data_IF_552473410553
#
_entry.id   IF_552473410553
#
_cell.length_a   1.000
_cell.length_b   1.000
_cell.length_c   1.000
_cell.angle_alpha   90.00
_cell.angle_beta   90.00
_cell.angle_gamma   90.00
#
_symmetry.space_group_name_H-M   'P 1'
#
loop_
_entity.id
_entity.type
_entity.pdbx_description
1 polymer ?
2 water ?
#
# COMPACT_ATOMS: atom_id res chain seq x y z
N UNK A 8 0.86 -4.45 33.20
CA UNK A 8 -0.08 -4.20 32.07
C UNK A 8 -1.24 -3.24 32.45
N UNK A 9 -1.26 -2.79 33.71
CA UNK A 9 -2.32 -1.91 34.22
C UNK A 9 -1.72 -0.70 34.96
N UNK A 10 -2.14 0.49 34.56
CA UNK A 10 -1.52 1.71 35.06
C UNK A 10 -1.91 2.00 36.51
N UNK A 11 -0.92 2.47 37.26
CA UNK A 11 -1.11 2.94 38.62
C UNK A 11 -1.86 4.27 38.62
N UNK A 12 -2.46 4.63 39.73
CA UNK A 12 -3.25 5.86 39.80
C UNK A 12 -2.44 7.11 39.48
N UNK A 13 -1.23 7.19 40.01
CA UNK A 13 -0.33 8.32 39.72
C UNK A 13 0.00 8.42 38.23
N UNK A 14 0.28 7.28 37.61
CA UNK A 14 0.53 7.22 36.18
C UNK A 14 -0.67 7.76 35.39
N UNK A 15 -1.88 7.35 35.78
CA UNK A 15 -3.08 7.84 35.11
C UNK A 15 -3.21 9.35 35.22
N UNK A 16 -2.92 9.90 36.40
CA UNK A 16 -2.92 11.35 36.60
C UNK A 16 -1.94 12.01 35.64
N UNK A 17 -0.75 11.43 35.49
CA UNK A 17 0.32 12.05 34.72
C UNK A 17 -0.01 12.07 33.23
N UNK A 18 -0.61 10.98 32.75
CA UNK A 18 -1.07 10.88 31.37
C UNK A 18 -2.28 11.77 31.13
N UNK A 19 -3.22 11.77 32.08
CA UNK A 19 -4.44 12.56 31.96
C UNK A 19 -4.04 14.02 32.01
N UNK A 20 -2.99 14.31 32.78
CA UNK A 20 -2.55 15.69 32.92
C UNK A 20 -2.07 16.22 31.58
N UNK A 21 -1.21 15.44 30.91
CA UNK A 21 -0.63 15.84 29.64
C UNK A 21 -1.65 15.94 28.52
N UNK A 22 -2.57 14.99 28.49
CA UNK A 22 -3.61 14.94 27.49
C UNK A 22 -4.48 16.20 27.50
N UNK A 23 -4.64 16.79 28.68
CA UNK A 23 -5.43 18.00 28.82
C UNK A 23 -4.71 19.19 28.22
N UNK A 24 -3.39 19.07 28.14
CA UNK A 24 -2.55 20.09 27.54
C UNK A 24 -2.28 19.80 26.08
N UNK A 25 -2.15 18.52 25.75
CA UNK A 25 -1.75 18.09 24.42
C UNK A 25 -2.40 16.80 24.04
N UNK A 26 -3.33 16.86 23.10
CA UNK A 26 -4.04 15.68 22.61
C UNK A 26 -3.17 14.91 21.63
N UNK A 27 -2.20 15.59 21.01
CA UNK A 27 -1.35 15.01 19.98
C UNK A 27 0.13 15.16 20.29
N UNK A 28 0.78 14.06 20.66
CA UNK A 28 2.20 14.09 20.92
C UNK A 28 3.01 13.57 19.76
N UNK A 29 4.23 14.07 19.60
CA UNK A 29 5.17 13.55 18.62
C UNK A 29 5.75 12.23 19.12
N UNK A 30 6.39 11.47 18.25
CA UNK A 30 7.01 10.20 18.64
C UNK A 30 8.13 10.40 19.67
N UNK A 31 8.94 11.44 19.47
CA UNK A 31 9.99 11.79 20.43
C UNK A 31 9.38 12.10 21.81
N UNK A 32 8.26 12.81 21.83
CA UNK A 32 7.58 13.18 23.06
C UNK A 32 6.96 11.99 23.78
N UNK A 33 6.42 11.03 23.03
CA UNK A 33 5.84 9.83 23.63
C UNK A 33 6.89 8.87 24.17
N UNK A 34 8.06 8.87 23.51
CA UNK A 34 9.20 8.14 24.02
C UNK A 34 9.70 8.76 25.33
N UNK A 35 9.84 10.09 25.33
CA UNK A 35 10.28 10.81 26.54
C UNK A 35 9.33 10.52 27.72
N UNK A 36 8.02 10.69 27.49
CA UNK A 36 6.99 10.40 28.49
C UNK A 36 6.95 8.94 28.96
N UNK A 37 7.11 7.98 28.06
CA UNK A 37 7.16 6.56 28.48
C UNK A 37 8.37 6.23 29.36
N UNK A 38 9.49 6.93 29.18
CA UNK A 38 10.64 6.76 30.08
C UNK A 38 10.39 7.25 31.52
N UNK A 39 9.89 8.47 31.65
CA UNK A 39 9.52 9.03 32.95
C UNK A 39 8.67 8.03 33.73
N UNK A 40 7.53 7.67 33.13
CA UNK A 40 6.53 6.82 33.78
C UNK A 40 6.91 5.37 33.93
N UNK A 41 7.94 4.93 33.23
CA UNK A 41 8.33 3.53 33.22
C UNK A 41 7.23 2.63 32.66
N UNK A 42 6.75 2.98 31.47
CA UNK A 42 5.79 2.21 30.74
C UNK A 42 6.34 2.03 29.32
N UNK A 43 5.88 1.01 28.61
CA UNK A 43 6.29 0.81 27.22
C UNK A 43 5.79 1.99 26.39
N UNK A 44 6.50 2.30 25.32
CA UNK A 44 6.06 3.32 24.36
C UNK A 44 4.76 2.93 23.69
N UNK A 45 4.62 1.65 23.33
CA UNK A 45 3.39 1.15 22.73
C UNK A 45 2.20 1.44 23.68
N UNK A 46 2.41 1.20 24.97
CA UNK A 46 1.37 1.42 25.99
C UNK A 46 0.95 2.90 26.03
N UNK A 47 1.93 3.79 26.16
CA UNK A 47 1.67 5.22 26.05
C UNK A 47 1.02 5.56 24.71
N UNK A 48 1.53 4.98 23.63
CA UNK A 48 1.03 5.31 22.30
C UNK A 48 -0.46 4.98 22.18
N UNK A 49 -0.82 3.75 22.61
CA UNK A 49 -2.19 3.26 22.56
C UNK A 49 -3.08 4.09 23.47
N UNK A 50 -2.57 4.47 24.62
CA UNK A 50 -3.36 5.21 25.57
C UNK A 50 -3.92 6.52 24.97
N UNK A 51 -3.05 7.28 24.31
CA UNK A 51 -3.42 8.54 23.69
C UNK A 51 -4.43 8.32 22.59
N UNK A 52 -4.20 7.30 21.76
CA UNK A 52 -5.14 6.96 20.69
C UNK A 52 -6.52 6.60 21.24
N UNK A 53 -6.59 5.64 22.15
CA UNK A 53 -7.85 5.29 22.80
C UNK A 53 -8.56 6.53 23.37
N UNK A 54 -7.78 7.35 24.07
CA UNK A 54 -8.26 8.59 24.66
C UNK A 54 -8.88 9.54 23.64
N UNK A 55 -8.17 9.80 22.54
CA UNK A 55 -8.70 10.60 21.44
C UNK A 55 -9.99 10.02 20.81
N UNK A 56 -10.07 8.70 20.69
CA UNK A 56 -11.22 8.04 20.08
C UNK A 56 -12.54 8.17 20.84
N UNK A 57 -12.49 8.62 22.09
CA UNK A 57 -13.68 8.67 22.94
C UNK A 57 -14.60 9.84 22.61
N UNK A 58 -14.00 10.94 22.17
CA UNK A 58 -14.74 12.15 21.84
C UNK A 58 -14.38 12.58 20.43
N UNK A 59 -15.37 13.11 19.71
CA UNK A 59 -15.15 13.74 18.42
C UNK A 59 -14.30 15.00 18.51
N UNK A 60 -14.56 15.81 19.53
CA UNK A 60 -13.94 17.13 19.65
C UNK A 60 -12.51 17.10 20.20
N UNK A 61 -11.92 15.91 20.29
CA UNK A 61 -10.52 15.79 20.67
C UNK A 61 -9.68 15.24 19.51
N UNK A 62 -10.23 15.30 18.30
CA UNK A 62 -9.61 14.68 17.14
C UNK A 62 -8.98 15.68 16.14
N UNK B 9 -17.97 -2.67 19.79
CA UNK B 9 -19.32 -2.41 19.22
C UNK B 9 -19.19 -1.71 17.88
N UNK B 10 -20.27 -1.68 17.11
CA UNK B 10 -20.22 -1.20 15.73
C UNK B 10 -20.25 0.32 15.61
N UNK B 11 -19.34 0.84 14.79
CA UNK B 11 -19.30 2.26 14.48
C UNK B 11 -20.50 2.63 13.62
N UNK B 12 -20.91 3.89 13.71
CA UNK B 12 -22.02 4.45 12.94
C UNK B 12 -22.01 4.05 11.47
N UNK B 13 -20.85 4.06 10.85
CA UNK B 13 -20.70 3.79 9.43
C UNK B 13 -20.74 2.29 9.11
N UNK B 14 -20.23 1.47 10.03
CA UNK B 14 -20.35 0.02 9.95
C UNK B 14 -21.81 -0.39 10.00
N UNK B 15 -22.57 0.21 10.93
CA UNK B 15 -24.02 0.02 10.97
C UNK B 15 -24.71 0.40 9.65
N UNK B 16 -24.27 1.49 9.03
CA UNK B 16 -24.82 1.87 7.74
C UNK B 16 -24.57 0.84 6.70
N UNK B 17 -23.36 0.29 6.66
CA UNK B 17 -23.02 -0.74 5.68
C UNK B 17 -23.88 -2.00 5.88
N UNK B 18 -24.08 -2.37 7.14
CA UNK B 18 -24.89 -3.50 7.52
C UNK B 18 -26.36 -3.28 7.21
N UNK B 19 -26.89 -2.13 7.63
CA UNK B 19 -28.29 -1.83 7.37
C UNK B 19 -28.56 -1.72 5.87
N UNK B 20 -27.56 -1.30 5.10
CA UNK B 20 -27.76 -1.13 3.67
C UNK B 20 -27.81 -2.48 2.96
N UNK B 21 -26.93 -3.40 3.36
CA UNK B 21 -26.92 -4.74 2.80
C UNK B 21 -28.23 -5.48 3.11
N UNK B 22 -28.73 -5.26 4.32
CA UNK B 22 -29.91 -5.94 4.82
C UNK B 22 -31.17 -5.54 4.07
N UNK B 23 -31.23 -4.31 3.59
CA UNK B 23 -32.39 -3.85 2.81
C UNK B 23 -32.47 -4.54 1.46
N UNK B 24 -31.32 -4.92 0.93
CA UNK B 24 -31.23 -5.62 -0.36
C UNK B 24 -31.32 -7.14 -0.20
N UNK B 25 -30.72 -7.67 0.85
CA UNK B 25 -30.68 -9.10 1.11
C UNK B 25 -30.89 -9.35 2.59
N UNK B 26 -31.98 -10.01 2.94
CA UNK B 26 -32.24 -10.38 4.33
C UNK B 26 -31.42 -11.61 4.78
N UNK B 27 -31.02 -12.48 3.85
CA UNK B 27 -30.30 -13.71 4.17
C UNK B 27 -28.99 -13.80 3.40
N UNK B 28 -27.89 -14.04 4.11
CA UNK B 28 -26.59 -14.21 3.47
C UNK B 28 -26.09 -15.64 3.62
N UNK B 29 -25.38 -16.10 2.60
CA UNK B 29 -24.68 -17.38 2.66
C UNK B 29 -23.51 -17.28 3.62
N UNK B 30 -22.97 -18.43 4.03
CA UNK B 30 -21.77 -18.44 4.87
C UNK B 30 -20.56 -17.79 4.18
N UNK B 31 -20.45 -17.93 2.86
CA UNK B 31 -19.39 -17.27 2.10
C UNK B 31 -19.52 -15.74 2.13
N UNK B 32 -20.74 -15.23 1.95
CA UNK B 32 -20.94 -13.79 1.87
C UNK B 32 -20.83 -13.07 3.22
N UNK B 33 -21.22 -13.74 4.30
CA UNK B 33 -20.99 -13.18 5.63
C UNK B 33 -19.51 -13.15 5.98
N UNK B 34 -18.75 -14.10 5.44
CA UNK B 34 -17.30 -14.15 5.61
C UNK B 34 -16.64 -12.98 4.87
N UNK B 35 -17.11 -12.74 3.64
CA UNK B 35 -16.68 -11.58 2.86
C UNK B 35 -17.08 -10.25 3.51
N UNK B 36 -18.32 -10.15 3.97
CA UNK B 36 -18.77 -8.87 4.55
C UNK B 36 -18.02 -8.51 5.82
N UNK B 37 -17.68 -9.52 6.62
CA UNK B 37 -16.95 -9.30 7.87
C UNK B 37 -15.50 -8.84 7.63
N UNK B 38 -14.89 -9.30 6.54
CA UNK B 38 -13.53 -8.88 6.18
C UNK B 38 -13.53 -7.42 5.76
N UNK B 39 -14.57 -7.05 5.00
CA UNK B 39 -14.69 -5.70 4.49
C UNK B 39 -14.93 -4.69 5.62
N UNK B 40 -15.69 -5.10 6.63
CA UNK B 40 -16.03 -4.23 7.74
C UNK B 40 -15.01 -4.35 8.87
N UNK B 41 -14.17 -5.37 8.77
CA UNK B 41 -13.16 -5.70 9.80
C UNK B 41 -13.73 -6.19 11.14
N UNK B 42 -14.92 -6.78 11.07
CA UNK B 42 -15.58 -7.35 12.23
C UNK B 42 -15.37 -8.87 12.29
N UNK B 43 -15.78 -9.49 13.39
CA UNK B 43 -15.67 -10.93 13.50
C UNK B 43 -16.85 -11.57 12.80
N UNK B 44 -16.59 -12.68 12.11
CA UNK B 44 -17.62 -13.41 11.38
C UNK B 44 -18.82 -13.76 12.25
N UNK B 45 -18.57 -14.04 13.53
CA UNK B 45 -19.61 -14.31 14.52
C UNK B 45 -20.52 -13.10 14.76
N UNK B 46 -19.95 -11.90 14.80
CA UNK B 46 -20.71 -10.69 15.13
C UNK B 46 -21.59 -10.23 13.98
N UNK B 47 -21.10 -10.41 12.77
CA UNK B 47 -21.87 -10.13 11.57
C UNK B 47 -23.06 -11.09 11.51
N UNK B 48 -22.80 -12.37 11.79
CA UNK B 48 -23.82 -13.41 11.76
C UNK B 48 -24.94 -13.16 12.77
N UNK B 49 -24.55 -12.73 13.98
CA UNK B 49 -25.50 -12.45 15.04
C UNK B 49 -26.41 -11.27 14.70
N UNK B 50 -25.85 -10.25 14.06
CA UNK B 50 -26.56 -9.01 13.76
C UNK B 50 -27.70 -9.25 12.75
N UNK B 51 -27.40 -9.99 11.69
CA UNK B 51 -28.42 -10.37 10.70
C UNK B 51 -29.54 -11.16 11.33
N UNK B 52 -29.17 -12.17 12.13
CA UNK B 52 -30.13 -13.00 12.87
C UNK B 52 -31.05 -12.18 13.77
N UNK B 53 -30.47 -11.23 14.52
CA UNK B 53 -31.26 -10.35 15.40
C UNK B 53 -32.20 -9.45 14.60
N UNK B 54 -31.73 -8.99 13.44
CA UNK B 54 -32.51 -8.13 12.56
C UNK B 54 -33.72 -8.90 12.00
N UNK B 55 -33.51 -10.12 11.51
CA UNK B 55 -34.63 -10.95 11.06
C UNK B 55 -35.68 -11.22 12.17
N UNK B 56 -35.20 -11.45 13.40
CA UNK B 56 -36.06 -11.78 14.54
C UNK B 56 -36.95 -10.62 15.01
N UNK B 57 -36.71 -9.42 14.48
CA UNK B 57 -37.45 -8.24 14.91
C UNK B 57 -38.80 -8.05 14.20
N UNK B 58 -38.94 -8.61 13.00
CA UNK B 58 -40.21 -8.54 12.29
C UNK B 58 -40.47 -9.89 11.65
N UNK B 59 -41.65 -10.46 11.91
CA UNK B 59 -42.05 -11.67 11.22
C UNK B 59 -41.99 -11.49 9.70
N UNK B 60 -42.43 -10.34 9.17
CA UNK B 60 -42.44 -10.11 7.71
C UNK B 60 -41.06 -10.21 6.99
N UNK B 61 -39.97 -10.29 7.74
CA UNK B 61 -38.63 -10.38 7.13
C UNK B 61 -38.08 -11.80 7.18
N UNK B 62 -38.97 -12.77 7.37
CA UNK B 62 -38.58 -14.15 7.53
C UNK B 62 -39.16 -15.03 6.43
N UNK C 8 -1.02 -2.18 -12.11
CA UNK C 8 -0.13 -2.41 -10.93
C UNK C 8 0.07 -1.13 -10.10
N UNK C 9 0.59 -0.07 -10.72
CA UNK C 9 0.85 1.17 -9.98
C UNK C 9 -0.07 2.29 -10.45
N UNK C 10 -0.85 2.81 -9.50
CA UNK C 10 -1.90 3.78 -9.82
C UNK C 10 -1.29 5.11 -10.23
N UNK C 11 -2.03 5.88 -11.00
CA UNK C 11 -1.60 7.21 -11.35
C UNK C 11 -2.09 8.20 -10.31
N UNK C 12 -1.40 9.34 -10.23
CA UNK C 12 -1.86 10.50 -9.48
C UNK C 12 -3.37 10.75 -9.71
N UNK C 13 -3.85 10.56 -10.93
CA UNK C 13 -5.27 10.81 -11.23
C UNK C 13 -6.19 9.73 -10.66
N UNK C 14 -5.77 8.48 -10.74
CA UNK C 14 -6.55 7.41 -10.12
C UNK C 14 -6.63 7.60 -8.61
N UNK C 15 -5.50 7.95 -8.00
CA UNK C 15 -5.47 8.24 -6.58
C UNK C 15 -6.40 9.36 -6.14
N UNK C 16 -6.41 10.49 -6.85
CA UNK C 16 -7.36 11.58 -6.55
C UNK C 16 -8.82 11.10 -6.62
N UNK C 17 -9.12 10.29 -7.64
CA UNK C 17 -10.47 9.81 -7.84
C UNK C 17 -10.91 8.91 -6.69
N UNK C 18 -10.01 7.98 -6.30
CA UNK C 18 -10.23 7.10 -5.15
C UNK C 18 -10.39 7.92 -3.88
N UNK C 19 -9.46 8.87 -3.68
CA UNK C 19 -9.50 9.71 -2.49
C UNK C 19 -10.72 10.60 -2.45
N UNK C 20 -11.24 10.97 -3.61
CA UNK C 20 -12.42 11.83 -3.66
C UNK C 20 -13.68 11.04 -3.30
N UNK C 21 -13.69 9.74 -3.57
CA UNK C 21 -14.86 8.92 -3.23
C UNK C 21 -14.77 8.54 -1.76
N UNK C 22 -13.54 8.27 -1.32
CA UNK C 22 -13.29 7.97 0.08
C UNK C 22 -13.75 9.08 1.03
N UNK C 23 -13.59 10.35 0.64
CA UNK C 23 -14.08 11.49 1.43
C UNK C 23 -15.55 11.34 1.72
N UNK C 24 -16.31 11.01 0.69
CA UNK C 24 -17.77 11.03 0.75
C UNK C 24 -18.30 9.78 1.45
N UNK C 25 -17.62 8.66 1.21
CA UNK C 25 -18.03 7.36 1.74
C UNK C 25 -16.84 6.52 2.13
N UNK C 26 -16.84 6.02 3.36
CA UNK C 26 -15.73 5.20 3.86
C UNK C 26 -15.92 3.74 3.49
N UNK C 27 -17.18 3.30 3.41
CA UNK C 27 -17.55 1.94 2.98
C UNK C 27 -18.49 2.01 1.79
N UNK C 28 -18.14 1.26 0.76
CA UNK C 28 -18.92 1.19 -0.45
C UNK C 28 -19.59 -0.15 -0.53
N UNK C 29 -20.81 -0.19 -1.06
CA UNK C 29 -21.49 -1.45 -1.31
C UNK C 29 -20.72 -2.25 -2.36
N UNK C 30 -21.10 -3.52 -2.52
CA UNK C 30 -20.38 -4.46 -3.36
C UNK C 30 -20.43 -4.04 -4.83
N UNK C 31 -21.59 -3.54 -5.26
CA UNK C 31 -21.80 -3.04 -6.62
C UNK C 31 -21.12 -1.69 -6.87
N UNK C 32 -21.13 -0.81 -5.87
CA UNK C 32 -20.46 0.49 -5.92
C UNK C 32 -18.96 0.38 -6.20
N UNK C 33 -18.33 -0.65 -5.64
CA UNK C 33 -16.93 -0.93 -5.84
C UNK C 33 -16.65 -1.55 -7.19
N UNK C 34 -17.55 -2.42 -7.66
CA UNK C 34 -17.42 -2.99 -9.02
C UNK C 34 -17.60 -1.88 -10.06
N UNK C 35 -18.55 -1.00 -9.83
CA UNK C 35 -18.78 0.20 -10.65
C UNK C 35 -17.57 1.14 -10.66
N UNK C 36 -17.02 1.43 -9.48
CA UNK C 36 -15.87 2.32 -9.38
C UNK C 36 -14.64 1.74 -10.06
N UNK C 37 -14.42 0.44 -9.94
CA UNK C 37 -13.31 -0.21 -10.63
C UNK C 37 -13.40 -0.07 -12.15
N UNK C 38 -14.63 -0.01 -12.68
CA UNK C 38 -14.87 0.19 -14.10
C UNK C 38 -14.42 1.59 -14.52
N UNK C 39 -15.08 2.61 -13.95
CA UNK C 39 -14.70 4.01 -14.12
C UNK C 39 -13.17 4.21 -14.14
N UNK C 40 -12.49 3.64 -13.15
CA UNK C 40 -11.05 3.88 -12.94
C UNK C 40 -10.14 2.98 -13.76
N UNK C 41 -10.71 1.94 -14.37
CA UNK C 41 -9.95 0.95 -15.12
C UNK C 41 -8.95 0.19 -14.22
N UNK C 42 -9.46 -0.25 -13.06
CA UNK C 42 -8.74 -1.07 -12.11
C UNK C 42 -9.61 -2.28 -11.76
N UNK C 43 -8.98 -3.37 -11.32
CA UNK C 43 -9.70 -4.58 -10.91
C UNK C 43 -10.36 -4.37 -9.55
N UNK C 44 -11.50 -5.05 -9.35
CA UNK C 44 -12.25 -4.99 -8.09
C UNK C 44 -11.36 -5.20 -6.87
N UNK C 45 -10.45 -6.17 -6.96
CA UNK C 45 -9.47 -6.46 -5.92
C UNK C 45 -8.62 -5.24 -5.53
N UNK C 46 -8.08 -4.52 -6.52
CA UNK C 46 -7.30 -3.30 -6.27
C UNK C 46 -8.09 -2.17 -5.59
N UNK C 47 -9.34 -1.94 -6.02
CA UNK C 47 -10.19 -0.97 -5.32
C UNK C 47 -10.52 -1.46 -3.90
N UNK C 48 -10.99 -2.70 -3.77
CA UNK C 48 -11.29 -3.26 -2.44
C UNK C 48 -10.11 -3.07 -1.52
N UNK C 49 -8.95 -3.55 -1.94
CA UNK C 49 -7.71 -3.50 -1.17
C UNK C 49 -7.30 -2.08 -0.80
N UNK C 50 -7.35 -1.18 -1.78
CA UNK C 50 -7.06 0.21 -1.53
C UNK C 50 -7.94 0.73 -0.39
N UNK C 51 -9.27 0.55 -0.49
CA UNK C 51 -10.21 1.01 0.58
C UNK C 51 -9.91 0.34 1.93
N UNK C 52 -9.62 -0.96 1.88
CA UNK C 52 -9.28 -1.67 3.11
C UNK C 52 -8.02 -1.08 3.75
N UNK C 53 -7.06 -0.64 2.94
CA UNK C 53 -5.82 -0.06 3.49
C UNK C 53 -5.97 1.36 4.02
N UNK C 54 -6.86 2.12 3.39
CA UNK C 54 -7.15 3.49 3.80
C UNK C 54 -7.83 3.56 5.17
N UNK C 55 -8.85 2.72 5.38
CA UNK C 55 -9.55 2.69 6.65
C UNK C 55 -8.61 2.25 7.78
N UNK C 56 -7.71 1.32 7.48
CA UNK C 56 -6.77 0.83 8.51
C UNK C 56 -5.75 1.89 8.96
N UNK C 57 -5.62 2.99 8.23
CA UNK C 57 -4.69 4.05 8.60
C UNK C 57 -5.14 4.83 9.83
N UNK C 58 -6.45 5.01 9.99
CA UNK C 58 -7.00 5.79 11.11
C UNK C 58 -8.23 5.12 11.67
N UNK C 59 -8.23 4.90 12.98
CA UNK C 59 -9.41 4.35 13.64
C UNK C 59 -10.62 5.29 13.52
N UNK C 60 -10.41 6.57 13.23
CA UNK C 60 -11.53 7.48 13.06
C UNK C 60 -12.26 7.23 11.73
N UNK C 61 -11.60 6.47 10.84
CA UNK C 61 -12.16 6.12 9.53
C UNK C 61 -12.86 4.75 9.44
N UNK C 62 -13.15 4.15 10.60
CA UNK C 62 -13.60 2.76 10.66
C UNK C 62 -15.07 2.57 11.06
N UNK D 8 5.95 -7.94 4.39
CA UNK D 8 7.05 -7.04 3.90
C UNK D 8 6.54 -5.78 3.17
N UNK D 9 7.47 -4.99 2.62
CA UNK D 9 7.15 -3.78 1.85
C UNK D 9 8.25 -3.53 0.80
N UNK D 10 9.12 -4.53 0.66
CA UNK D 10 10.28 -4.49 -0.24
C UNK D 10 9.88 -4.61 -1.73
N UNK D 11 10.86 -4.50 -2.63
CA UNK D 11 10.60 -4.69 -4.05
C UNK D 11 10.96 -6.12 -4.45
N UNK D 12 10.45 -6.58 -5.59
CA UNK D 12 10.75 -7.93 -6.07
C UNK D 12 12.25 -8.16 -6.14
N UNK D 13 12.99 -7.12 -6.52
CA UNK D 13 14.44 -7.19 -6.66
C UNK D 13 15.05 -7.35 -5.27
N UNK D 14 14.59 -6.53 -4.34
CA UNK D 14 15.10 -6.56 -2.98
C UNK D 14 14.89 -7.93 -2.36
N UNK D 15 13.69 -8.51 -2.53
CA UNK D 15 13.37 -9.87 -2.03
C UNK D 15 14.10 -10.99 -2.75
N UNK D 16 14.37 -10.84 -4.05
CA UNK D 16 15.15 -11.84 -4.75
C UNK D 16 16.56 -11.92 -4.16
N UNK D 17 17.09 -10.76 -3.79
CA UNK D 17 18.42 -10.62 -3.21
C UNK D 17 18.48 -11.28 -1.85
N UNK D 18 17.53 -10.94 -1.00
CA UNK D 18 17.39 -11.58 0.28
C UNK D 18 17.28 -13.10 0.15
N UNK D 19 16.35 -13.56 -0.67
CA UNK D 19 16.11 -15.00 -0.79
C UNK D 19 17.32 -15.71 -1.36
N UNK D 20 17.93 -15.16 -2.41
CA UNK D 20 19.10 -15.80 -2.97
C UNK D 20 20.26 -15.90 -1.98
N UNK D 21 20.27 -15.04 -0.97
CA UNK D 21 21.26 -15.14 0.10
C UNK D 21 20.84 -16.20 1.11
N UNK D 22 19.55 -16.20 1.46
CA UNK D 22 19.00 -17.13 2.43
C UNK D 22 19.23 -18.57 2.01
N UNK D 23 19.15 -18.83 0.70
CA UNK D 23 19.50 -20.14 0.12
C UNK D 23 20.90 -20.62 0.48
N UNK D 24 21.84 -19.69 0.64
CA UNK D 24 23.25 -20.04 0.82
C UNK D 24 23.70 -20.00 2.27
N UNK D 25 22.91 -19.33 3.11
CA UNK D 25 23.21 -19.08 4.52
C UNK D 25 21.91 -18.76 5.20
N UNK D 26 21.53 -19.58 6.19
CA UNK D 26 20.29 -19.32 6.91
C UNK D 26 20.53 -18.29 8.00
N UNK D 27 21.74 -18.31 8.56
CA UNK D 27 22.18 -17.39 9.60
C UNK D 27 23.28 -16.45 9.10
N UNK D 28 23.12 -15.15 9.35
CA UNK D 28 24.18 -14.22 9.00
C UNK D 28 24.85 -13.59 10.22
N UNK D 29 26.17 -13.43 10.16
CA UNK D 29 26.91 -12.72 11.19
C UNK D 29 26.48 -11.25 11.18
N UNK D 30 26.54 -10.61 12.34
CA UNK D 30 26.07 -9.22 12.51
C UNK D 30 26.62 -8.26 11.43
N UNK D 31 27.91 -8.37 11.13
CA UNK D 31 28.55 -7.54 10.10
C UNK D 31 28.14 -7.93 8.67
N UNK D 32 27.70 -9.17 8.48
CA UNK D 32 27.20 -9.59 7.17
C UNK D 32 25.82 -9.02 6.87
N UNK D 33 25.00 -8.87 7.92
CA UNK D 33 23.69 -8.24 7.76
C UNK D 33 23.83 -6.73 7.57
N UNK D 34 24.87 -6.14 8.16
CA UNK D 34 25.21 -4.73 7.94
C UNK D 34 25.50 -4.48 6.46
N UNK D 35 26.50 -5.20 5.92
CA UNK D 35 26.88 -5.04 4.51
C UNK D 35 25.75 -5.36 3.54
N UNK D 36 24.83 -6.23 3.96
CA UNK D 36 23.69 -6.58 3.13
C UNK D 36 22.60 -5.50 3.10
N UNK D 37 22.24 -4.93 4.25
CA UNK D 37 21.29 -3.83 4.28
C UNK D 37 21.87 -2.59 3.58
N UNK D 38 23.20 -2.49 3.54
CA UNK D 38 23.86 -1.48 2.73
C UNK D 38 23.53 -1.66 1.25
N UNK D 39 23.85 -2.82 0.70
CA UNK D 39 23.68 -3.06 -0.74
C UNK D 39 22.23 -2.88 -1.13
N UNK D 40 21.34 -3.39 -0.29
CA UNK D 40 19.92 -3.43 -0.61
C UNK D 40 19.21 -2.10 -0.41
N UNK D 41 19.85 -1.18 0.30
CA UNK D 41 19.23 0.07 0.75
C UNK D 41 18.01 -0.21 1.64
N UNK D 42 18.20 -1.10 2.61
CA UNK D 42 17.20 -1.37 3.64
C UNK D 42 17.83 -1.08 4.99
N UNK D 43 17.01 -1.01 6.03
CA UNK D 43 17.52 -0.83 7.39
C UNK D 43 18.13 -2.13 7.91
N UNK D 44 18.94 -2.02 8.96
CA UNK D 44 19.46 -3.19 9.66
C UNK D 44 18.32 -3.99 10.28
N UNK D 45 17.33 -3.29 10.81
CA UNK D 45 16.18 -3.90 11.47
C UNK D 45 15.43 -4.78 10.47
N UNK D 46 15.08 -4.20 9.33
CA UNK D 46 14.38 -4.89 8.25
C UNK D 46 15.04 -6.22 7.86
N UNK D 47 16.34 -6.18 7.62
CA UNK D 47 17.07 -7.39 7.23
C UNK D 47 17.10 -8.44 8.35
N UNK D 48 17.43 -8.03 9.58
CA UNK D 48 17.48 -8.92 10.76
C UNK D 48 16.17 -9.67 10.96
N UNK D 49 15.06 -8.93 10.80
CA UNK D 49 13.73 -9.46 10.94
C UNK D 49 13.39 -10.39 9.78
N UNK D 50 13.63 -9.93 8.55
CA UNK D 50 13.34 -10.77 7.39
C UNK D 50 14.01 -12.15 7.56
N UNK D 51 15.28 -12.17 7.96
CA UNK D 51 15.99 -13.44 8.14
C UNK D 51 15.39 -14.30 9.25
N UNK D 52 14.98 -13.65 10.33
CA UNK D 52 14.35 -14.35 11.45
C UNK D 52 13.01 -14.90 11.00
N UNK D 53 12.18 -14.06 10.37
CA UNK D 53 10.85 -14.51 9.95
C UNK D 53 10.95 -15.67 8.98
N UNK D 54 11.92 -15.60 8.07
CA UNK D 54 12.13 -16.67 7.10
C UNK D 54 12.49 -17.96 7.83
N UNK D 55 13.41 -17.86 8.78
CA UNK D 55 13.91 -19.01 9.51
C UNK D 55 12.82 -19.72 10.29
N UNK D 56 11.87 -18.95 10.84
CA UNK D 56 10.70 -19.49 11.57
C UNK D 56 9.71 -20.27 10.69
N UNK D 57 9.75 -20.05 9.39
CA UNK D 57 8.84 -20.75 8.49
C UNK D 57 9.11 -22.27 8.45
N UNK D 58 10.39 -22.65 8.54
CA UNK D 58 10.75 -24.06 8.57
C UNK D 58 11.66 -24.42 9.73
N UNK D 59 11.21 -25.43 10.45
CA UNK D 59 11.99 -26.20 11.38
C UNK D 59 13.45 -26.53 10.94
N UNK D 60 13.63 -27.04 9.73
CA UNK D 60 14.96 -27.46 9.23
C UNK D 60 15.89 -26.29 8.88
N UNK D 61 15.37 -25.06 8.97
CA UNK D 61 16.18 -23.89 8.72
C UNK D 61 16.71 -23.31 10.02
N UNK D 62 16.43 -24.01 11.12
CA UNK D 62 16.93 -23.61 12.43
C UNK D 62 17.98 -24.59 12.96
N UNK E 9 -3.55 -26.43 -3.16
CA UNK E 9 -2.74 -25.77 -2.07
C UNK E 9 -1.72 -26.73 -1.49
N UNK E 10 -0.57 -26.17 -1.10
CA UNK E 10 0.53 -26.95 -0.53
C UNK E 10 0.59 -26.74 0.98
N UNK E 11 1.00 -27.78 1.70
CA UNK E 11 1.25 -27.68 3.12
C UNK E 11 2.53 -26.91 3.35
N UNK E 12 2.74 -26.42 4.57
CA UNK E 12 3.95 -25.68 4.91
C UNK E 12 5.19 -26.57 4.76
N UNK E 13 5.04 -27.86 5.03
CA UNK E 13 6.14 -28.82 4.91
C UNK E 13 6.48 -29.09 3.44
N UNK E 14 5.45 -29.11 2.61
CA UNK E 14 5.66 -29.30 1.18
C UNK E 14 6.45 -28.11 0.62
N UNK E 15 6.09 -26.92 1.07
CA UNK E 15 6.81 -25.71 0.64
C UNK E 15 8.27 -25.68 1.06
N UNK E 16 8.58 -26.12 2.28
CA UNK E 16 9.95 -26.13 2.76
C UNK E 16 10.83 -27.02 1.88
N UNK E 17 10.34 -28.24 1.60
CA UNK E 17 11.10 -29.23 0.88
C UNK E 17 11.27 -28.86 -0.60
N UNK E 18 10.25 -28.20 -1.19
CA UNK E 18 10.38 -27.69 -2.56
C UNK E 18 11.48 -26.65 -2.58
N UNK E 19 11.38 -25.68 -1.66
CA UNK E 19 12.37 -24.59 -1.56
C UNK E 19 13.77 -25.11 -1.33
N UNK E 20 13.92 -26.06 -0.43
CA UNK E 20 15.17 -26.75 -0.23
C UNK E 20 15.73 -27.24 -1.55
N UNK E 21 14.89 -27.86 -2.37
CA UNK E 21 15.35 -28.50 -3.59
C UNK E 21 15.61 -27.42 -4.63
N UNK E 22 14.75 -26.40 -4.62
CA UNK E 22 14.85 -25.28 -5.53
C UNK E 22 16.15 -24.53 -5.39
N UNK E 23 16.70 -24.52 -4.18
CA UNK E 23 18.04 -23.96 -3.97
C UNK E 23 19.13 -24.86 -4.58
N UNK E 24 18.82 -26.14 -4.76
CA UNK E 24 19.85 -27.13 -5.12
C UNK E 24 19.92 -27.18 -6.63
N UNK E 25 18.84 -26.74 -7.27
CA UNK E 25 18.65 -26.96 -8.69
C UNK E 25 17.40 -26.21 -9.15
N UNK E 26 17.58 -25.20 -10.02
CA UNK E 26 16.45 -24.39 -10.48
C UNK E 26 15.64 -25.14 -11.55
N UNK E 27 16.31 -26.02 -12.31
CA UNK E 27 15.69 -26.79 -13.41
C UNK E 27 15.80 -28.30 -13.18
N UNK E 28 14.68 -28.92 -12.83
CA UNK E 28 14.70 -30.36 -12.63
C UNK E 28 14.29 -30.98 -13.93
N UNK E 29 14.87 -32.14 -14.22
CA UNK E 29 14.55 -32.87 -15.45
C UNK E 29 13.09 -33.35 -15.46
N UNK E 30 12.80 -34.29 -16.35
CA UNK E 30 11.48 -34.86 -16.44
C UNK E 30 11.31 -35.92 -15.34
N UNK E 31 12.30 -36.81 -15.23
CA UNK E 31 12.33 -37.86 -14.22
C UNK E 31 12.30 -37.29 -12.80
N UNK E 32 13.15 -36.29 -12.55
CA UNK E 32 13.36 -35.74 -11.21
C UNK E 32 12.12 -35.13 -10.58
N UNK E 33 11.31 -34.44 -11.39
CA UNK E 33 10.08 -33.83 -10.92
C UNK E 33 9.02 -34.86 -10.59
N UNK E 34 9.03 -35.97 -11.33
CA UNK E 34 8.10 -37.08 -11.09
C UNK E 34 8.37 -37.74 -9.73
N UNK E 35 9.65 -37.96 -9.44
CA UNK E 35 10.06 -38.54 -8.17
C UNK E 35 9.77 -37.59 -7.00
N UNK E 36 10.07 -36.31 -7.17
CA UNK E 36 9.74 -35.31 -6.18
C UNK E 36 8.25 -35.23 -5.90
N UNK E 37 7.42 -35.30 -6.94
CA UNK E 37 5.98 -35.27 -6.75
C UNK E 37 5.52 -36.48 -5.92
N UNK E 38 6.12 -37.64 -6.16
CA UNK E 38 5.90 -38.85 -5.34
C UNK E 38 6.37 -38.63 -3.89
N UNK E 39 7.65 -38.33 -3.69
CA UNK E 39 8.23 -38.12 -2.35
C UNK E 39 7.37 -37.17 -1.50
N UNK E 40 6.91 -36.08 -2.12
CA UNK E 40 6.18 -35.03 -1.43
C UNK E 40 4.69 -35.27 -1.42
N UNK E 41 4.27 -36.31 -2.14
CA UNK E 41 2.86 -36.61 -2.31
C UNK E 41 2.07 -35.40 -2.86
N UNK E 42 2.36 -35.07 -4.13
CA UNK E 42 1.71 -34.01 -4.89
C UNK E 42 1.75 -34.41 -6.37
N UNK E 43 0.86 -33.84 -7.19
CA UNK E 43 0.84 -34.19 -8.62
C UNK E 43 2.03 -33.62 -9.38
N UNK E 44 2.47 -34.36 -10.40
CA UNK E 44 3.56 -33.94 -11.28
C UNK E 44 3.38 -32.52 -11.79
N UNK E 45 2.14 -32.14 -12.12
CA UNK E 45 1.84 -30.82 -12.66
C UNK E 45 1.98 -29.68 -11.64
N UNK E 46 1.59 -29.92 -10.39
CA UNK E 46 1.76 -28.94 -9.31
C UNK E 46 3.24 -28.62 -9.02
N UNK E 47 4.09 -29.65 -8.98
CA UNK E 47 5.54 -29.46 -8.88
C UNK E 47 6.01 -28.62 -10.07
N UNK E 48 5.68 -29.09 -11.26
CA UNK E 48 6.04 -28.44 -12.52
C UNK E 48 5.75 -26.94 -12.51
N UNK E 49 4.47 -26.61 -12.32
CA UNK E 49 3.99 -25.23 -12.20
C UNK E 49 4.76 -24.45 -11.12
N UNK E 50 4.88 -25.03 -9.92
CA UNK E 50 5.59 -24.39 -8.82
C UNK E 50 7.02 -24.00 -9.19
N UNK E 51 7.75 -24.88 -9.86
CA UNK E 51 9.10 -24.54 -10.27
C UNK E 51 9.04 -23.45 -11.33
N UNK E 52 8.21 -23.63 -12.34
CA UNK E 52 8.00 -22.53 -13.30
C UNK E 52 7.75 -21.20 -12.59
N UNK E 53 6.84 -21.16 -11.62
CA UNK E 53 6.65 -19.91 -10.88
C UNK E 53 7.87 -19.43 -10.11
N UNK E 54 8.59 -20.32 -9.44
CA UNK E 54 9.80 -19.90 -8.70
C UNK E 54 10.83 -19.22 -9.62
N UNK E 55 11.04 -19.77 -10.81
CA UNK E 55 12.05 -19.21 -11.68
C UNK E 55 11.59 -17.89 -12.27
N UNK E 56 10.29 -17.78 -12.54
CA UNK E 56 9.75 -16.57 -13.10
C UNK E 56 9.79 -15.39 -12.12
N UNK E 57 10.14 -15.63 -10.86
CA UNK E 57 10.24 -14.54 -9.87
C UNK E 57 11.53 -13.71 -9.97
N UNK E 58 12.63 -14.28 -10.47
CA UNK E 58 13.89 -13.54 -10.58
C UNK E 58 14.68 -13.98 -11.80
N UNK E 59 15.17 -13.03 -12.58
CA UNK E 59 16.15 -13.36 -13.63
C UNK E 59 17.33 -14.14 -13.06
N UNK E 60 17.79 -13.80 -11.86
CA UNK E 60 18.99 -14.46 -11.34
C UNK E 60 18.80 -15.97 -11.14
N UNK E 61 17.53 -16.40 -11.11
CA UNK E 61 17.22 -17.84 -11.01
C UNK E 61 16.99 -18.51 -12.36
N UNK E 62 17.09 -17.77 -13.46
CA UNK E 62 16.85 -18.34 -14.77
C UNK E 62 18.15 -18.49 -15.52
N UNK F 8 13.35 2.50 -26.85
CA UNK F 8 14.29 3.52 -27.41
C UNK F 8 15.68 3.47 -26.79
N UNK F 9 16.65 4.06 -27.49
CA UNK F 9 17.97 4.32 -26.93
C UNK F 9 17.89 5.63 -26.15
N UNK F 10 18.48 5.63 -24.95
CA UNK F 10 18.54 6.83 -24.12
C UNK F 10 19.57 7.81 -24.69
N UNK F 11 19.38 9.09 -24.37
CA UNK F 11 20.38 10.11 -24.65
C UNK F 11 21.54 9.96 -23.66
N UNK F 12 22.67 10.60 -23.97
CA UNK F 12 23.80 10.67 -23.04
C UNK F 12 23.40 11.18 -21.65
N UNK F 13 22.64 12.29 -21.63
CA UNK F 13 22.22 12.93 -20.38
C UNK F 13 21.32 12.06 -19.51
N UNK F 14 20.41 11.32 -20.14
CA UNK F 14 19.57 10.36 -19.42
C UNK F 14 20.44 9.25 -18.85
N UNK F 15 21.29 8.67 -19.69
CA UNK F 15 22.16 7.56 -19.29
C UNK F 15 23.03 7.95 -18.14
N UNK F 16 23.70 9.10 -18.26
CA UNK F 16 24.56 9.57 -17.19
C UNK F 16 23.89 9.62 -15.84
N UNK F 17 22.61 10.01 -15.84
CA UNK F 17 21.88 10.21 -14.61
C UNK F 17 21.51 8.89 -13.97
N UNK F 18 21.14 7.92 -14.82
CA UNK F 18 20.90 6.54 -14.40
C UNK F 18 22.17 5.87 -13.89
N UNK F 19 23.26 6.01 -14.63
CA UNK F 19 24.52 5.37 -14.31
C UNK F 19 25.04 5.88 -12.97
N UNK F 20 24.92 7.19 -12.76
CA UNK F 20 25.36 7.82 -11.53
C UNK F 20 24.62 7.28 -10.29
N UNK F 21 23.31 7.11 -10.40
CA UNK F 21 22.50 6.64 -9.29
C UNK F 21 22.83 5.19 -8.98
N UNK F 22 22.93 4.38 -10.03
CA UNK F 22 23.32 2.98 -9.91
C UNK F 22 24.64 2.87 -9.17
N UNK F 23 25.56 3.79 -9.39
CA UNK F 23 26.82 3.71 -8.67
C UNK F 23 26.61 3.94 -7.16
N UNK F 24 25.62 4.75 -6.81
CA UNK F 24 25.36 5.09 -5.40
C UNK F 24 24.49 4.04 -4.74
N UNK F 25 23.40 3.66 -5.40
CA UNK F 25 22.55 2.59 -4.90
C UNK F 25 22.04 1.67 -6.02
N UNK F 26 22.39 0.40 -5.93
CA UNK F 26 21.93 -0.65 -6.85
C UNK F 26 20.45 -1.04 -6.76
N UNK F 27 19.78 -0.76 -5.64
CA UNK F 27 18.38 -1.16 -5.45
C UNK F 27 17.44 0.01 -5.07
N UNK F 28 16.57 0.39 -5.98
CA UNK F 28 15.60 1.45 -5.72
C UNK F 28 14.21 0.93 -5.38
N UNK F 29 13.54 1.64 -4.47
CA UNK F 29 12.13 1.40 -4.23
C UNK F 29 11.30 1.73 -5.48
N UNK F 30 10.03 1.37 -5.47
CA UNK F 30 9.13 1.72 -6.57
C UNK F 30 9.02 3.24 -6.75
N UNK F 31 8.61 3.94 -5.68
CA UNK F 31 8.49 5.39 -5.70
C UNK F 31 9.72 6.05 -6.31
N UNK F 32 10.89 5.57 -5.90
CA UNK F 32 12.16 6.12 -6.35
C UNK F 32 12.36 5.91 -7.83
N UNK F 33 11.91 4.77 -8.34
CA UNK F 33 12.07 4.51 -9.76
C UNK F 33 11.09 5.37 -10.54
N UNK F 34 9.91 5.56 -9.99
CA UNK F 34 8.89 6.45 -10.55
C UNK F 34 9.40 7.90 -10.64
N UNK F 35 9.88 8.43 -9.52
CA UNK F 35 10.41 9.78 -9.44
C UNK F 35 11.45 10.06 -10.52
N UNK F 36 12.46 9.18 -10.55
CA UNK F 36 13.59 9.29 -11.45
C UNK F 36 13.18 9.27 -12.90
N UNK F 37 12.26 8.36 -13.27
CA UNK F 37 11.70 8.32 -14.63
C UNK F 37 11.04 9.64 -15.06
N UNK F 38 10.19 10.21 -14.20
CA UNK F 38 9.56 11.50 -14.51
C UNK F 38 10.61 12.59 -14.66
N UNK F 39 11.61 12.57 -13.78
CA UNK F 39 12.69 13.56 -13.79
C UNK F 39 13.60 13.38 -15.02
N UNK F 40 13.67 12.14 -15.50
CA UNK F 40 14.50 11.82 -16.65
C UNK F 40 13.73 11.75 -17.96
N UNK F 41 12.42 11.96 -17.86
CA UNK F 41 11.54 11.94 -19.03
C UNK F 41 11.48 10.56 -19.67
N UNK F 42 11.81 9.55 -18.86
CA UNK F 42 11.78 8.15 -19.28
C UNK F 42 10.50 7.48 -18.78
N UNK F 43 10.31 6.23 -19.19
CA UNK F 43 9.17 5.43 -18.78
C UNK F 43 9.49 4.67 -17.51
N UNK F 44 8.49 4.49 -16.64
CA UNK F 44 8.67 3.67 -15.45
C UNK F 44 9.27 2.30 -15.79
N UNK F 45 8.66 1.63 -16.76
CA UNK F 45 9.17 0.36 -17.30
C UNK F 45 10.60 0.52 -17.86
N UNK F 46 10.87 1.65 -18.51
CA UNK F 46 12.21 1.90 -19.05
C UNK F 46 13.29 1.90 -17.96
N UNK F 47 13.06 2.67 -16.89
CA UNK F 47 13.95 2.74 -15.73
C UNK F 47 14.08 1.40 -15.02
N UNK F 48 12.94 0.80 -14.67
CA UNK F 48 12.90 -0.47 -13.91
C UNK F 48 13.70 -1.60 -14.58
N UNK F 49 13.46 -1.80 -15.87
CA UNK F 49 14.19 -2.72 -16.74
C UNK F 49 15.69 -2.38 -16.78
N UNK F 50 16.00 -1.10 -16.88
CA UNK F 50 17.39 -0.67 -16.99
C UNK F 50 18.14 -1.07 -15.73
N UNK F 51 17.55 -0.79 -14.56
CA UNK F 51 18.13 -1.23 -13.30
C UNK F 51 18.35 -2.74 -13.22
N UNK F 52 17.32 -3.49 -13.56
CA UNK F 52 17.37 -4.93 -13.56
C UNK F 52 18.49 -5.50 -14.42
N UNK F 53 18.61 -4.96 -15.65
CA UNK F 53 19.62 -5.43 -16.61
C UNK F 53 21.04 -5.18 -16.15
N UNK F 54 21.23 -4.10 -15.38
CA UNK F 54 22.53 -3.66 -14.89
C UNK F 54 23.08 -4.60 -13.80
N UNK F 55 22.21 -5.03 -12.90
CA UNK F 55 22.57 -6.01 -11.87
C UNK F 55 22.83 -7.36 -12.51
N UNK F 56 21.94 -7.80 -13.42
CA UNK F 56 22.09 -9.05 -14.14
C UNK F 56 23.35 -9.09 -14.97
N UNK F 57 23.88 -7.89 -15.27
CA UNK F 57 25.12 -7.80 -16.02
C UNK F 57 26.31 -8.39 -15.26
N UNK F 58 26.33 -8.31 -13.93
CA UNK F 58 27.34 -9.04 -13.15
C UNK F 58 27.02 -9.34 -11.70
N UNK F 59 27.49 -10.52 -11.27
CA UNK F 59 27.18 -11.14 -9.98
C UNK F 59 27.50 -10.27 -8.78
N UNK F 60 28.57 -9.50 -8.84
CA UNK F 60 29.00 -8.67 -7.72
C UNK F 60 28.06 -7.48 -7.50
N UNK F 61 27.09 -7.30 -8.38
CA UNK F 61 26.09 -6.26 -8.19
C UNK F 61 24.79 -6.85 -7.69
N UNK F 62 24.76 -8.18 -7.62
CA UNK F 62 23.62 -8.94 -7.10
C UNK F 62 23.84 -9.23 -5.61
N UNK G 8 12.04 14.70 9.33
CA UNK G 8 10.95 15.74 9.36
C UNK G 8 9.55 15.12 9.17
N UNK G 9 9.14 14.28 10.10
CA UNK G 9 7.94 13.45 9.91
C UNK G 9 6.87 13.65 10.99
N UNK G 10 5.62 13.85 10.55
CA UNK G 10 4.48 13.98 11.45
C UNK G 10 4.06 12.58 11.90
N UNK G 11 3.27 12.50 12.97
CA UNK G 11 2.81 11.20 13.46
C UNK G 11 1.56 10.75 12.69
N UNK G 12 1.34 9.44 12.60
CA UNK G 12 0.13 8.89 11.99
C UNK G 12 -1.09 9.66 12.45
N UNK G 13 -1.20 9.89 13.75
CA UNK G 13 -2.36 10.58 14.30
C UNK G 13 -2.50 12.02 13.82
N UNK G 14 -1.40 12.76 13.77
CA UNK G 14 -1.43 14.12 13.23
C UNK G 14 -1.83 14.11 11.75
N UNK G 15 -1.23 13.22 10.96
CA UNK G 15 -1.62 13.02 9.57
C UNK G 15 -3.10 12.71 9.40
N UNK G 16 -3.63 11.82 10.23
CA UNK G 16 -5.05 11.48 10.24
C UNK G 16 -5.93 12.73 10.42
N UNK G 17 -5.63 13.56 11.42
CA UNK G 17 -6.41 14.79 11.68
C UNK G 17 -6.36 15.76 10.51
N UNK G 18 -5.16 16.02 10.01
CA UNK G 18 -4.96 16.89 8.84
C UNK G 18 -5.83 16.41 7.67
N UNK G 19 -5.64 15.14 7.30
CA UNK G 19 -6.33 14.55 6.17
C UNK G 19 -7.82 14.59 6.37
N UNK G 20 -8.25 14.46 7.61
CA UNK G 20 -9.67 14.42 7.87
C UNK G 20 -10.32 15.79 7.72
N UNK G 21 -9.57 16.83 8.07
CA UNK G 21 -10.04 18.20 7.86
C UNK G 21 -10.06 18.51 6.38
N UNK G 22 -8.99 18.09 5.70
CA UNK G 22 -8.87 18.26 4.26
C UNK G 22 -10.08 17.72 3.49
N UNK G 23 -10.58 16.56 3.91
CA UNK G 23 -11.76 15.98 3.29
C UNK G 23 -13.01 16.89 3.34
N UNK G 24 -13.15 17.66 4.41
CA UNK G 24 -14.27 18.61 4.53
C UNK G 24 -13.90 19.98 3.97
N UNK G 25 -12.64 20.36 4.07
CA UNK G 25 -12.17 21.71 3.71
C UNK G 25 -10.80 21.68 3.06
N UNK G 26 -10.75 22.06 1.79
CA UNK G 26 -9.50 22.12 1.05
C UNK G 26 -8.72 23.40 1.36
N UNK G 27 -9.44 24.49 1.60
CA UNK G 27 -8.84 25.77 1.95
C UNK G 27 -9.32 26.18 3.32
N UNK G 28 -8.39 26.71 4.11
CA UNK G 28 -8.71 27.22 5.43
C UNK G 28 -8.34 28.69 5.50
N UNK G 29 -9.12 29.44 6.28
CA UNK G 29 -8.79 30.80 6.63
C UNK G 29 -7.56 30.83 7.55
N UNK G 30 -6.98 32.01 7.72
CA UNK G 30 -5.81 32.21 8.59
C UNK G 30 -6.05 31.65 10.00
N UNK G 31 -7.18 32.04 10.61
CA UNK G 31 -7.54 31.62 11.96
C UNK G 31 -7.75 30.11 12.07
N UNK G 32 -8.47 29.53 11.12
CA UNK G 32 -8.73 28.10 11.10
C UNK G 32 -7.43 27.28 11.17
N UNK G 33 -6.41 27.73 10.45
CA UNK G 33 -5.13 27.04 10.40
C UNK G 33 -4.29 27.31 11.61
N UNK G 34 -4.49 28.48 12.21
CA UNK G 34 -3.81 28.85 13.44
C UNK G 34 -4.29 27.94 14.60
N UNK G 35 -5.60 27.84 14.78
CA UNK G 35 -6.17 27.02 15.86
C UNK G 35 -6.08 25.52 15.55
N UNK G 36 -5.96 25.18 14.27
CA UNK G 36 -5.75 23.80 13.91
C UNK G 36 -4.32 23.37 14.26
N UNK G 37 -3.34 24.23 13.99
CA UNK G 37 -1.95 23.93 14.29
C UNK G 37 -1.76 23.83 15.80
N UNK G 38 -2.63 24.53 16.53
CA UNK G 38 -2.65 24.55 17.97
C UNK G 38 -3.11 23.19 18.52
N UNK G 39 -4.30 22.73 18.14
CA UNK G 39 -4.82 21.42 18.57
C UNK G 39 -3.77 20.34 18.32
N UNK G 40 -3.10 20.46 17.19
CA UNK G 40 -2.27 19.42 16.67
C UNK G 40 -0.84 19.46 17.16
N UNK G 41 -0.47 20.53 17.84
CA UNK G 41 0.90 20.68 18.32
C UNK G 41 1.91 20.80 17.15
N UNK G 42 1.54 21.59 16.14
CA UNK G 42 2.38 21.83 14.96
C UNK G 42 2.54 23.32 14.74
N UNK G 43 3.62 23.72 14.07
CA UNK G 43 3.77 25.13 13.69
C UNK G 43 2.74 25.48 12.62
N UNK G 44 2.33 26.75 12.60
CA UNK G 44 1.42 27.29 11.58
C UNK G 44 1.99 27.10 10.18
N UNK G 45 3.31 27.32 10.04
CA UNK G 45 4.05 27.11 8.79
C UNK G 45 3.91 25.67 8.32
N UNK G 46 3.94 24.72 9.25
CA UNK G 46 3.79 23.29 8.91
C UNK G 46 2.40 22.88 8.41
N UNK G 47 1.34 23.42 9.02
CA UNK G 47 -0.01 23.09 8.61
C UNK G 47 -0.30 23.71 7.25
N UNK G 48 -0.08 25.02 7.13
CA UNK G 48 -0.21 25.74 5.84
C UNK G 48 0.58 25.13 4.68
N UNK G 49 1.79 24.62 4.95
CA UNK G 49 2.57 23.93 3.94
C UNK G 49 1.93 22.58 3.62
N UNK G 50 1.55 21.83 4.66
CA UNK G 50 0.89 20.55 4.44
C UNK G 50 -0.33 20.76 3.53
N UNK G 51 -1.20 21.70 3.87
CA UNK G 51 -2.39 22.00 3.05
C UNK G 51 -2.05 22.45 1.62
N UNK G 52 -1.08 23.35 1.49
CA UNK G 52 -0.58 23.78 0.19
C UNK G 52 -0.13 22.56 -0.65
N UNK G 53 0.75 21.74 -0.09
CA UNK G 53 1.29 20.60 -0.84
C UNK G 53 0.22 19.56 -1.21
N UNK G 54 -0.82 19.46 -0.38
CA UNK G 54 -1.93 18.54 -0.61
C UNK G 54 -2.81 18.97 -1.80
N UNK G 55 -3.19 20.25 -1.84
CA UNK G 55 -4.00 20.80 -2.94
C UNK G 55 -3.29 20.65 -4.26
N UNK G 56 -1.98 20.86 -4.24
CA UNK G 56 -1.15 20.77 -5.44
C UNK G 56 -1.10 19.35 -6.00
N UNK G 57 -1.53 18.37 -5.20
CA UNK G 57 -1.55 16.98 -5.66
C UNK G 57 -2.60 16.72 -6.72
N UNK G 58 -3.72 17.44 -6.67
CA UNK G 58 -4.82 17.22 -7.60
C UNK G 58 -5.46 18.46 -8.14
N UNK G 59 -5.30 18.62 -9.44
CA UNK G 59 -6.30 19.22 -10.30
C UNK G 59 -7.58 19.70 -9.60
N UNK G 60 -8.38 18.71 -9.15
CA UNK G 60 -9.75 18.92 -8.73
C UNK G 60 -9.84 19.58 -7.37
N UNK G 61 -8.75 19.50 -6.61
CA UNK G 61 -8.68 20.11 -5.29
C UNK G 61 -8.21 21.56 -5.30
N UNK G 62 -7.55 21.98 -6.38
CA UNK G 62 -6.93 23.32 -6.45
C UNK G 62 -7.93 24.47 -6.54
N UNK H 9 1.16 21.65 -32.09
CA UNK H 9 -0.27 21.22 -32.13
C UNK H 9 -0.38 19.71 -32.46
N UNK H 10 -1.42 19.07 -31.95
CA UNK H 10 -1.75 17.70 -32.31
C UNK H 10 -2.35 17.68 -33.71
N UNK H 11 -1.98 16.66 -34.48
CA UNK H 11 -2.59 16.43 -35.79
C UNK H 11 -3.94 15.73 -35.63
N UNK H 12 -4.67 15.58 -36.73
CA UNK H 12 -6.01 14.97 -36.72
C UNK H 12 -6.01 13.46 -36.40
N UNK H 13 -4.93 12.77 -36.74
CA UNK H 13 -4.85 11.32 -36.50
C UNK H 13 -4.49 11.03 -35.05
N UNK H 14 -3.67 11.89 -34.47
CA UNK H 14 -3.31 11.84 -33.07
C UNK H 14 -4.53 12.14 -32.21
N UNK H 15 -5.26 13.19 -32.57
CA UNK H 15 -6.44 13.58 -31.80
C UNK H 15 -7.49 12.51 -31.83
N UNK H 16 -7.68 11.90 -33.00
CA UNK H 16 -8.64 10.81 -33.16
C UNK H 16 -8.23 9.60 -32.32
N UNK H 17 -6.94 9.30 -32.25
CA UNK H 17 -6.50 8.20 -31.42
C UNK H 17 -6.83 8.48 -29.95
N UNK H 18 -6.45 9.66 -29.48
CA UNK H 18 -6.69 10.11 -28.10
C UNK H 18 -8.18 10.22 -27.74
N UNK H 19 -8.96 10.82 -28.63
CA UNK H 19 -10.37 10.98 -28.39
C UNK H 19 -11.06 9.63 -28.35
N UNK H 20 -10.58 8.67 -29.13
CA UNK H 20 -11.23 7.38 -29.14
C UNK H 20 -10.94 6.62 -27.85
N UNK H 21 -9.73 6.80 -27.32
CA UNK H 21 -9.33 6.10 -26.11
C UNK H 21 -10.02 6.67 -24.88
N UNK H 22 -10.07 8.00 -24.80
CA UNK H 22 -10.80 8.72 -23.75
C UNK H 22 -12.24 8.26 -23.60
N UNK H 23 -12.92 8.05 -24.72
CA UNK H 23 -14.30 7.57 -24.73
C UNK H 23 -14.45 6.16 -24.14
N UNK H 24 -13.36 5.41 -24.13
CA UNK H 24 -13.37 4.04 -23.60
C UNK H 24 -12.86 3.94 -22.15
N UNK H 25 -11.79 4.68 -21.86
CA UNK H 25 -11.24 4.80 -20.53
C UNK H 25 -10.91 6.27 -20.32
N UNK H 26 -11.44 6.87 -19.25
CA UNK H 26 -11.14 8.26 -18.90
C UNK H 26 -9.87 8.35 -18.06
N UNK H 27 -9.48 7.22 -17.46
CA UNK H 27 -8.28 7.11 -16.62
C UNK H 27 -7.40 5.97 -17.12
N UNK H 28 -6.09 6.19 -17.12
CA UNK H 28 -5.14 5.17 -17.52
C UNK H 28 -4.03 5.04 -16.49
N UNK H 29 -3.40 3.87 -16.44
CA UNK H 29 -2.22 3.65 -15.59
C UNK H 29 -1.03 4.42 -16.16
N UNK H 30 -0.04 4.67 -15.32
CA UNK H 30 1.24 5.23 -15.77
C UNK H 30 1.74 4.56 -17.07
N UNK H 31 1.71 3.22 -17.07
CA UNK H 31 2.06 2.38 -18.22
C UNK H 31 1.21 2.71 -19.45
N UNK H 32 -0.10 2.50 -19.32
CA UNK H 32 -1.07 2.80 -20.38
C UNK H 32 -0.83 4.18 -20.97
N UNK H 33 -0.67 5.18 -20.10
CA UNK H 33 -0.25 6.53 -20.49
C UNK H 33 0.99 6.55 -21.40
N UNK H 34 2.06 5.86 -21.00
CA UNK H 34 3.31 5.89 -21.78
C UNK H 34 3.39 4.88 -22.93
N UNK H 35 2.70 3.75 -22.79
CA UNK H 35 2.58 2.77 -23.87
C UNK H 35 1.82 3.37 -25.06
N UNK H 36 0.90 4.28 -24.76
CA UNK H 36 0.16 5.03 -25.77
C UNK H 36 0.98 6.19 -26.32
N UNK H 37 1.66 6.91 -25.44
CA UNK H 37 2.51 8.03 -25.83
C UNK H 37 3.51 7.65 -26.95
N UNK H 38 4.16 6.51 -26.81
CA UNK H 38 5.17 6.08 -27.79
C UNK H 38 4.55 5.57 -29.10
N UNK H 39 3.40 4.93 -28.99
CA UNK H 39 2.67 4.41 -30.17
C UNK H 39 2.14 5.54 -31.07
N UNK H 40 1.72 6.63 -30.44
CA UNK H 40 1.31 7.83 -31.16
C UNK H 40 2.51 8.66 -31.60
N UNK H 41 3.65 8.40 -30.96
CA UNK H 41 4.90 9.18 -31.11
C UNK H 41 4.76 10.61 -30.59
N UNK H 42 4.35 10.70 -29.32
CA UNK H 42 4.12 11.97 -28.63
C UNK H 42 4.84 11.99 -27.29
N UNK H 43 4.78 13.15 -26.63
CA UNK H 43 5.37 13.32 -25.32
C UNK H 43 4.40 12.82 -24.25
N UNK H 44 4.90 12.06 -23.28
CA UNK H 44 4.07 11.59 -22.16
C UNK H 44 3.45 12.77 -21.43
N UNK H 45 4.26 13.78 -21.15
CA UNK H 45 3.79 15.02 -20.55
C UNK H 45 2.59 15.58 -21.33
N UNK H 46 2.74 15.67 -22.65
CA UNK H 46 1.67 16.15 -23.53
C UNK H 46 0.42 15.26 -23.49
N UNK H 47 0.61 13.94 -23.43
CA UNK H 47 -0.51 13.01 -23.34
C UNK H 47 -1.16 13.19 -21.97
N UNK H 48 -0.30 13.22 -20.95
CA UNK H 48 -0.69 13.33 -19.55
C UNK H 48 -1.51 14.58 -19.33
N UNK H 49 -1.03 15.70 -19.86
CA UNK H 49 -1.73 16.99 -19.79
C UNK H 49 -3.08 16.98 -20.53
N UNK H 50 -3.12 16.35 -21.70
CA UNK H 50 -4.35 16.28 -22.48
C UNK H 50 -5.49 15.55 -21.74
N UNK H 51 -5.19 14.41 -21.14
CA UNK H 51 -6.16 13.70 -20.31
C UNK H 51 -6.63 14.54 -19.13
N UNK H 52 -5.67 15.01 -18.32
CA UNK H 52 -5.97 15.90 -17.19
C UNK H 52 -6.93 17.02 -17.58
N UNK H 53 -6.58 17.77 -18.63
CA UNK H 53 -7.42 18.87 -19.16
C UNK H 53 -8.81 18.36 -19.54
N UNK H 54 -8.85 17.27 -20.31
CA UNK H 54 -10.11 16.64 -20.70
C UNK H 54 -11.00 16.33 -19.49
N UNK H 55 -10.44 15.65 -18.49
CA UNK H 55 -11.19 15.35 -17.27
C UNK H 55 -11.64 16.60 -16.49
N UNK H 56 -10.87 17.68 -16.59
CA UNK H 56 -11.17 18.92 -15.87
C UNK H 56 -12.35 19.70 -16.44
N UNK H 57 -12.75 19.41 -17.67
CA UNK H 57 -13.84 20.14 -18.32
C UNK H 57 -15.22 19.76 -17.78
N UNK H 58 -15.36 18.52 -17.33
CA UNK H 58 -16.68 18.04 -16.92
C UNK H 58 -16.65 17.37 -15.56
N UNK H 59 -17.46 17.91 -14.64
CA UNK H 59 -17.70 17.30 -13.34
C UNK H 59 -17.93 15.80 -13.46
N UNK H 60 -18.81 15.41 -14.38
CA UNK H 60 -19.23 14.02 -14.59
C UNK H 60 -18.12 13.05 -15.01
N UNK H 61 -17.00 13.55 -15.53
CA UNK H 61 -15.90 12.68 -15.93
C UNK H 61 -14.87 12.43 -14.85
N UNK H 62 -15.02 13.10 -13.71
CA UNK H 62 -13.99 13.08 -12.68
C UNK H 62 -14.53 12.58 -11.33
#
# INVERSE_FOLDING_TARGET
GTKQKMRTVFSQAQLCALKDRFQKQKYLSLQQMQELSSILNLSYKQVKTWFQNQRMKCKRWQ
GTKQKMRTVFSQAQLCALKDRFQKQKYLSLQQMQELSSILNLSYKQVKTWFQNQRMKCKRWQ
GTKQKMRTVFSQAQLCALKDRFQKQKYLSLQQMQELSSILNLSYKQVKTWFQNQRMKCKRWQ
GTKQKMRTVFSQAQLCALKDRFQKQKYLSLQQMQELSSILNLSYKQVKTWFQNQRMKCKRWQ
GTKQKMRTVFSQAQLCALKDRFQKQKYLSLQQMQELSSILNLSYKQVKTWFQNQRMKCKRWQ
GTKQKMRTVFSQAQLCALKDRFQKQKYLSLQQMQELSSILNLSYKQVKTWFQNQRMKCKRWQ
GTKQKMRTVFSQAQLCALKDRFQKQKYLSLQQMQELSSILNLSYKQVKTWFQNQRMKCKRWQ
GTKQKMRTVFSQAQLCALKDRFQKQKYLSLQQMQELSSILNLSYKQVKTWFQNQRMKCKRWQ
#
